data_IF_766081055129
#
_entry.id   IF_766081055129
#
_cell.length_a   1.000
_cell.length_b   1.000
_cell.length_c   1.000
_cell.angle_alpha   90.00
_cell.angle_beta   90.00
_cell.angle_gamma   90.00
#
_symmetry.space_group_name_H-M   'P 1'
#
loop_
_entity.id
_entity.type
_entity.pdbx_description
1 polymer ?
#
# COMPACT_ATOMS: atom_id res chain seq x y z
N UNK A 1 -68.33 33.56 7.40
CA UNK A 1 -67.83 32.75 8.51
C UNK A 1 -67.90 31.64 8.61
N UNK A 2 -67.13 30.70 7.48
CA UNK A 2 -66.30 29.53 7.69
C UNK A 2 -64.64 29.47 8.64
N UNK A 3 -64.38 31.09 7.66
CA UNK A 3 -62.85 30.82 8.16
C UNK A 3 -62.19 31.01 9.67
N UNK A 4 -63.08 31.59 10.10
CA UNK A 4 -62.82 31.51 12.09
C UNK A 4 -63.38 30.31 12.74
N UNK A 5 -64.14 29.13 12.31
CA UNK A 5 -64.64 28.03 13.36
C UNK A 5 -62.69 27.16 12.76
N UNK A 6 -62.19 27.00 11.90
CA UNK A 6 -61.13 26.56 11.54
C UNK A 6 -59.87 26.80 12.11
N UNK A 7 -59.94 28.23 12.29
CA UNK A 7 -58.80 28.85 13.11
C UNK A 7 -58.91 28.59 14.91
N UNK A 8 -60.38 28.60 15.26
CA UNK A 8 -60.71 28.41 16.59
C UNK A 8 -60.06 27.14 17.13
N UNK A 9 -60.73 26.04 15.79
CA UNK A 9 -60.52 24.36 16.15
C UNK A 9 -58.73 23.97 15.96
N UNK A 10 -58.13 24.54 15.19
CA UNK A 10 -56.19 24.55 14.73
C UNK A 10 -55.59 25.18 16.17
N UNK A 11 -56.40 25.95 17.22
CA UNK A 11 -55.47 26.58 17.99
C UNK A 11 -56.20 25.99 19.38
N UNK A 12 -57.61 25.40 19.66
CA UNK A 12 -57.76 25.32 20.92
C UNK A 12 -57.02 23.72 21.06
N UNK A 13 -57.43 22.69 19.66
CA UNK A 13 -57.07 21.60 19.44
C UNK A 13 -56.00 21.35 19.31
N UNK A 14 -55.12 22.50 18.55
CA UNK A 14 -53.72 21.98 18.20
C UNK A 14 -52.91 22.55 19.50
N UNK A 15 -52.93 23.28 20.14
CA UNK A 15 -52.25 23.66 21.56
C UNK A 15 -52.54 22.42 22.34
N UNK A 16 -53.74 22.03 22.76
CA UNK A 16 -53.67 20.93 23.34
C UNK A 16 -53.12 19.58 23.00
N UNK A 17 -53.49 19.18 21.46
CA UNK A 17 -52.26 18.03 20.81
C UNK A 17 -50.66 18.27 21.46
N UNK A 18 -50.38 19.34 20.76
CA UNK A 18 -49.03 20.08 20.76
C UNK A 18 -48.51 19.75 22.12
N UNK A 19 -49.24 20.25 23.15
CA UNK A 19 -48.82 19.35 24.65
C UNK A 19 -48.88 17.78 25.54
N UNK A 20 -49.98 17.26 24.47
CA UNK A 20 -49.97 16.20 25.18
C UNK A 20 -49.58 14.93 24.39
N UNK A 21 -48.98 15.06 22.62
CA UNK A 21 -48.16 14.56 22.23
C UNK A 21 -46.78 14.51 22.29
N UNK A 22 -45.73 15.19 23.08
CA UNK A 22 -44.53 14.83 23.39
C UNK A 22 -44.57 13.71 24.66
N UNK A 23 -45.20 14.14 25.69
CA UNK A 23 -45.23 12.76 27.04
C UNK A 23 -46.07 11.98 26.55
N UNK A 24 -46.62 11.82 25.79
CA UNK A 24 -47.44 10.12 25.04
C UNK A 24 -46.05 9.53 24.03
N UNK A 25 -45.77 10.47 23.33
CA UNK A 25 -44.76 9.65 21.95
C UNK A 25 -43.34 9.30 23.02
N UNK A 26 -43.26 9.86 24.51
CA UNK A 26 -41.97 9.24 24.73
C UNK A 26 -42.46 8.24 25.63
N UNK A 27 -43.75 7.69 25.92
CA UNK A 27 -43.83 6.58 25.72
C UNK A 27 -43.63 5.37 25.22
N UNK A 28 -43.17 5.57 23.77
CA UNK A 28 -43.43 4.43 22.79
C UNK A 28 -41.94 4.22 22.67
N UNK A 29 -41.69 3.01 22.99
CA UNK A 29 -40.56 2.25 22.80
C UNK A 29 -39.95 2.72 21.33
N UNK A 30 -38.76 2.83 21.21
CA UNK A 30 -37.91 3.30 19.57
C UNK A 30 -37.81 1.96 19.13
N UNK A 31 -38.42 2.09 17.75
CA UNK A 31 -38.53 0.92 16.89
C UNK A 31 -37.82 -0.19 16.73
N UNK A 32 -37.70 -1.79 16.88
CA UNK A 32 -36.88 -1.94 16.70
C UNK A 32 -36.12 -2.79 15.45
N UNK A 33 -35.22 -3.41 15.38
CA UNK A 33 -34.85 -3.45 14.14
C UNK A 33 -35.40 -3.98 12.56
N UNK A 34 -36.10 -4.86 13.42
CA UNK A 34 -37.37 -5.49 12.27
C UNK A 34 -38.17 -4.73 11.85
N UNK A 35 -38.92 -3.97 12.70
CA UNK A 35 -39.93 -2.33 12.72
C UNK A 35 -39.19 -1.59 11.30
N UNK A 36 -38.04 -1.19 11.65
CA UNK A 36 -37.20 -0.10 11.34
C UNK A 36 -37.24 -0.61 9.68
N UNK A 37 -36.47 -1.98 9.33
CA UNK A 37 -36.75 -2.17 8.04
C UNK A 37 -37.80 -2.47 7.48
N UNK A 38 -39.31 -2.29 8.06
CA UNK A 38 -40.54 -2.56 7.96
C UNK A 38 -41.18 -1.23 7.37
N UNK A 39 -40.59 -0.06 8.25
CA UNK A 39 -40.94 1.11 7.97
C UNK A 39 -40.37 1.60 6.84
N UNK A 40 -38.75 1.37 6.29
CA UNK A 40 -37.63 1.81 5.71
C UNK A 40 -38.19 1.12 4.02
N UNK A 41 -39.20 0.24 4.52
CA UNK A 41 -39.68 -0.37 3.14
C UNK A 41 -40.93 0.46 2.81
N UNK A 42 -41.62 0.82 3.26
CA UNK A 42 -42.86 1.39 3.64
C UNK A 42 -42.68 3.29 3.19
N UNK A 43 -41.89 3.66 3.88
CA UNK A 43 -41.01 5.25 3.02
C UNK A 43 -39.84 5.30 3.09
N UNK A 44 -39.30 5.35 1.67
CA UNK A 44 -38.24 5.43 1.12
C UNK A 44 -37.17 6.29 1.14
N UNK A 45 -37.79 6.99 2.16
CA UNK A 45 -37.31 8.81 1.83
C UNK A 45 -36.56 8.58 3.38
N UNK A 46 -37.32 8.12 4.05
CA UNK A 46 -36.79 7.96 6.01
C UNK A 46 -34.95 7.65 6.55
N UNK A 47 -34.75 7.06 5.52
CA UNK A 47 -33.02 7.11 5.63
C UNK A 47 -32.30 8.80 5.38
N UNK A 48 -32.72 9.20 4.25
CA UNK A 48 -32.05 11.12 3.79
C UNK A 48 -31.78 11.16 5.28
N UNK A 49 -32.49 12.12 5.90
CA UNK A 49 -32.09 12.22 7.88
C UNK A 49 -31.15 11.60 8.38
N UNK A 50 -31.13 10.27 8.17
CA UNK A 50 -29.67 9.97 9.02
C UNK A 50 -28.77 10.12 7.74
N UNK A 51 -28.75 9.56 6.96
CA UNK A 51 -27.62 10.09 5.88
C UNK A 51 -26.71 11.12 5.83
N UNK A 52 -27.78 12.70 6.07
CA UNK A 52 -26.94 13.80 5.98
C UNK A 52 -26.28 13.86 7.30
N UNK A 53 -26.78 13.05 8.74
CA UNK A 53 -26.20 13.38 10.07
C UNK A 53 -24.89 12.48 9.93
N UNK A 54 -24.83 11.56 9.21
CA UNK A 54 -23.72 10.60 8.53
C UNK A 54 -22.58 11.38 8.12
N UNK A 55 -22.82 12.01 6.91
CA UNK A 55 -22.23 13.07 5.88
C UNK A 55 -21.41 13.84 6.89
N UNK A 56 -22.06 14.55 7.60
CA UNK A 56 -21.33 15.20 8.34
C UNK A 56 -20.10 14.86 9.32
N UNK A 57 -19.91 13.31 9.28
CA UNK A 57 -18.82 12.46 9.92
C UNK A 57 -17.31 12.96 9.12
N UNK A 58 -17.75 12.94 7.33
CA UNK A 58 -17.21 12.60 6.34
C UNK A 58 -15.89 13.15 6.38
N UNK A 59 -15.72 14.66 6.98
CA UNK A 59 -14.11 15.10 7.04
C UNK A 59 -13.63 14.54 8.14
N UNK A 60 -14.43 13.93 9.25
CA UNK A 60 -13.45 13.93 10.81
C UNK A 60 -13.16 12.47 10.83
N UNK A 61 -13.87 11.72 10.64
CA UNK A 61 -14.03 10.06 10.55
C UNK A 61 -14.53 9.44 9.48
N UNK A 62 -13.99 8.98 8.00
CA UNK A 62 -14.27 8.37 7.09
C UNK A 62 -14.75 7.20 7.31
N UNK A 63 -14.19 6.31 8.40
CA UNK A 63 -14.33 5.10 8.57
C UNK A 63 -15.87 4.94 9.19
N UNK A 64 -15.74 6.16 10.54
CA UNK A 64 -17.55 6.26 10.62
C UNK A 64 -18.41 6.40 9.86
N UNK A 65 -18.45 7.14 8.99
CA UNK A 65 -19.28 7.17 8.28
C UNK A 65 -19.23 6.33 6.86
N UNK A 66 -18.77 5.55 7.05
CA UNK A 66 -18.52 4.00 5.48
C UNK A 66 -19.25 3.21 6.64
N UNK A 67 -18.66 2.54 7.73
CA UNK A 67 -19.84 2.03 8.45
C UNK A 67 -21.41 2.15 8.76
N UNK A 68 -21.44 3.31 9.35
CA UNK A 68 -22.63 4.06 9.22
C UNK A 68 -23.69 3.99 7.91
N UNK A 69 -23.04 4.22 6.79
CA UNK A 69 -23.39 4.37 5.48
C UNK A 69 -24.16 2.15 5.20
N UNK A 70 -22.90 1.62 5.83
CA UNK A 70 -23.41 0.11 5.58
C UNK A 70 -24.30 -0.47 6.48
N UNK A 71 -24.07 0.09 7.86
CA UNK A 71 -25.46 -0.06 9.15
C UNK A 71 -26.83 0.62 8.11
N UNK A 72 -27.10 1.50 7.94
CA UNK A 72 -28.00 1.97 7.28
C UNK A 72 -28.37 1.64 6.08
N UNK A 73 -27.75 1.10 5.75
CA UNK A 73 -27.83 0.13 4.13
C UNK A 73 -28.46 -0.91 4.57
N UNK A 74 -27.68 -2.10 5.30
CA UNK A 74 -28.57 -2.78 6.18
C UNK A 74 -29.99 -3.13 6.32
N UNK A 75 -30.43 -1.69 7.38
CA UNK A 75 -31.43 -1.13 7.45
C UNK A 75 -32.88 -0.94 6.69
N UNK A 76 -31.97 -0.64 5.63
CA UNK A 76 -32.87 -0.21 4.28
C UNK A 76 -32.89 -1.03 3.16
N UNK A 77 -32.34 -3.11 3.59
CA UNK A 77 -32.26 -3.81 2.77
C UNK A 77 -33.65 -4.09 1.56
N UNK A 78 -34.96 -4.04 2.46
CA UNK A 78 -35.90 -3.72 1.33
C UNK A 78 -36.72 -2.97 0.67
N UNK A 79 -35.88 -1.54 1.07
CA UNK A 79 -36.09 -0.39 0.82
C UNK A 79 -35.71 -0.38 -1.16
N UNK A 80 -36.82 0.13 -1.72
CA UNK A 80 -36.56 -0.25 -3.81
C UNK A 80 -35.53 0.58 -3.83
N UNK A 81 -35.86 1.97 -2.77
CA UNK A 81 -34.65 3.12 -2.92
C UNK A 81 -33.49 3.31 -2.76
N UNK A 82 -32.83 2.52 -2.31
CA UNK A 82 -31.66 2.55 -1.10
C UNK A 82 -30.24 2.53 -2.44
N UNK A 83 -30.97 2.68 -3.78
CA UNK A 83 -29.70 2.10 -4.61
C UNK A 83 -29.04 3.90 -4.50
N UNK A 84 -29.96 4.61 -4.59
CA UNK A 84 -28.91 5.88 -4.10
C UNK A 84 -28.07 6.56 -3.27
N UNK A 85 -28.42 5.77 -2.21
CA UNK A 85 -27.88 6.20 -0.95
C UNK A 85 -26.24 5.93 -1.42
N UNK A 86 -26.25 4.62 -1.77
CA UNK A 86 -25.16 4.01 -1.83
C UNK A 86 -24.29 4.79 -2.99
N UNK A 87 -24.98 5.04 -3.99
CA UNK A 87 -24.10 5.94 -5.02
C UNK A 87 -23.86 7.37 -4.78
N UNK A 88 -24.64 8.01 -3.95
CA UNK A 88 -24.00 9.27 -3.12
C UNK A 88 -22.78 9.38 -1.92
N UNK A 89 -23.34 7.98 -1.00
CA UNK A 89 -21.78 7.92 -0.50
C UNK A 89 -20.41 7.29 -1.47
N UNK A 90 -20.66 6.46 -2.42
CA UNK A 90 -19.35 6.51 -3.18
C UNK A 90 -18.57 8.00 -3.62
N UNK A 91 -19.83 8.87 -4.08
CA UNK A 91 -19.36 10.26 -4.85
C UNK A 91 -18.65 10.92 -3.69
N UNK A 92 -19.32 10.81 -2.61
CA UNK A 92 -18.69 11.91 -1.27
C UNK A 92 -17.27 11.57 -0.57
N UNK A 93 -17.14 10.29 -0.86
CA UNK A 93 -15.85 9.26 -0.11
C UNK A 93 -15.15 9.30 -0.68
N UNK A 94 -15.13 9.19 -2.27
CA UNK A 94 -14.35 9.26 -3.67
C UNK A 94 -13.72 10.49 -3.75
N UNK A 95 -14.53 11.91 -3.43
CA UNK A 95 -13.63 13.48 -3.55
C UNK A 95 -12.71 13.46 -2.44
N UNK A 96 -12.49 12.82 -1.34
CA UNK A 96 -11.61 12.61 -0.63
C UNK A 96 -10.23 12.33 -1.16
N UNK A 97 -10.28 11.12 -1.68
CA UNK A 97 -9.63 10.49 -2.15
C UNK A 97 -8.73 9.59 -1.31
N UNK A 98 -8.89 9.40 -0.16
CA UNK A 98 -7.86 8.41 1.06
C UNK A 98 -8.49 6.60 1.19
N UNK A 99 -9.49 6.77 0.20
CA UNK A 99 -10.34 5.38 0.30
C UNK A 99 -10.78 4.62 -0.67
N UNK A 100 -10.18 4.16 -1.83
CA UNK A 100 -10.84 3.36 -2.88
C UNK A 100 -10.97 2.39 -3.07
N UNK A 101 -11.01 1.57 -2.41
CA UNK A 101 -12.17 0.26 -1.87
C UNK A 101 -12.97 0.47 -1.39
N UNK A 102 -12.86 1.71 -0.56
CA UNK A 102 -14.56 1.69 0.25
C UNK A 102 -15.54 2.29 -0.44
N UNK A 103 -15.14 3.17 -1.96
CA UNK A 103 -15.61 3.71 -2.64
C UNK A 103 -16.16 2.72 -3.48
N UNK A 104 -15.12 2.08 -4.31
CA UNK A 104 -15.35 0.58 -5.26
C UNK A 104 -16.81 -0.20 -4.80
N UNK A 105 -16.59 -0.50 -3.18
CA UNK A 105 -17.50 -1.56 -2.44
C UNK A 105 -18.77 -0.36 -2.27
N UNK A 106 -18.99 0.72 -1.65
CA UNK A 106 -20.41 0.94 -1.90
C UNK A 106 -21.07 1.34 -3.67
N UNK A 107 -20.09 1.38 -4.54
CA UNK A 107 -20.40 1.79 -6.27
C UNK A 107 -21.10 0.37 -6.30
N UNK A 108 -20.27 -0.77 -5.81
CA UNK A 108 -21.27 -1.93 -6.04
C UNK A 108 -22.18 -2.52 -5.23
N UNK A 109 -22.57 -1.76 -4.03
CA UNK A 109 -24.10 -1.98 -3.59
C UNK A 109 -24.86 -0.79 -4.59
N UNK A 110 -24.47 -0.05 -5.03
CA UNK A 110 -25.52 0.46 -6.02
C UNK A 110 -25.91 -0.32 -7.04
N UNK A 111 -25.12 -0.74 -7.30
CA UNK A 111 -25.21 -1.74 -8.53
C UNK A 111 -26.14 -2.65 -8.26
N UNK A 112 -25.79 -3.18 -7.33
CA UNK A 112 -26.52 -4.79 -6.37
C UNK A 112 -27.56 -3.95 -6.41
N UNK A 113 -28.17 -3.15 -5.89
CA UNK A 113 -29.56 -3.17 -5.16
C UNK A 113 -30.35 -2.16 -6.26
N UNK A 114 -29.45 -1.18 -7.34
CA UNK A 114 -30.08 -0.98 -8.24
C UNK A 114 -30.84 -1.75 -9.35
N UNK A 115 -29.67 -2.88 -9.40
CA UNK A 115 -30.61 -4.19 -10.21
C UNK A 115 -31.58 -4.94 -9.37
N UNK A 116 -31.72 -5.25 -7.98
CA UNK A 116 -32.64 -6.00 -6.95
C UNK A 116 -34.03 -5.52 -7.66
N UNK A 117 -33.99 -4.08 -6.90
CA UNK A 117 -35.08 -3.82 -7.27
C UNK A 117 -36.24 -3.27 -8.70
N UNK A 118 -34.92 -3.17 -9.66
CA UNK A 118 -35.60 -2.16 -11.01
C UNK A 118 -35.17 -3.29 -12.11
N UNK A 119 -35.82 -3.99 -12.83
CA UNK A 119 -36.10 -4.43 -14.05
C UNK A 119 -35.26 -3.68 -15.06
N UNK A 120 -35.31 -2.51 -15.77
CA UNK A 120 -35.17 -1.72 -16.25
C UNK A 120 -33.42 -0.77 -16.08
N UNK A 121 -32.94 -1.33 -14.86
CA UNK A 121 -31.80 -0.41 -14.21
C UNK A 121 -30.64 -0.54 -15.36
N UNK A 122 -30.81 0.57 -15.98
CA UNK A 122 -29.53 1.33 -16.43
C UNK A 122 -28.23 2.50 -15.59
N UNK A 123 -27.05 1.52 -15.18
CA UNK A 123 -26.29 1.92 -14.39
C UNK A 123 -25.88 3.22 -14.47
N UNK A 124 -25.50 4.31 -13.50
CA UNK A 124 -24.43 5.22 -13.50
C UNK A 124 -22.94 4.87 -13.45
N UNK A 125 -22.36 5.48 -14.76
CA UNK A 125 -20.79 4.86 -14.45
C UNK A 125 -20.60 5.59 -13.08
N UNK A 126 -19.21 5.79 -12.50
CA UNK A 126 -18.44 6.63 -11.86
C UNK A 126 -18.30 8.10 -12.34
N UNK A 127 -18.25 9.08 -11.74
CA UNK A 127 -17.93 10.16 -12.35
C UNK A 127 -16.38 9.47 -12.91
N UNK A 128 -16.34 10.05 -14.29
CA UNK A 128 -14.82 10.34 -14.67
C UNK A 128 -13.62 10.73 -14.18
N UNK A 129 -13.80 11.70 -13.47
CA UNK A 129 -12.65 12.50 -12.13
C UNK A 129 -12.72 11.28 -11.16
N UNK A 130 -13.49 11.03 -10.58
CA UNK A 130 -13.01 10.08 -9.57
C UNK A 130 -12.54 8.58 -10.12
N UNK A 131 -12.89 8.01 -11.59
CA UNK A 131 -12.57 6.76 -11.72
C UNK A 131 -10.77 7.11 -12.36
N UNK A 132 -10.51 8.43 -12.43
CA UNK A 132 -8.95 8.95 -12.89
C UNK A 132 -8.25 9.00 -11.20
N UNK A 133 -9.26 9.33 -10.42
CA UNK A 133 -8.71 9.55 -8.89
C UNK A 133 -8.29 8.29 -8.57
N UNK A 134 -8.89 7.11 -8.39
CA UNK A 134 -9.21 5.74 -7.87
C UNK A 134 -8.41 4.41 -8.60
N UNK A 135 -8.35 5.31 -10.04
CA UNK A 135 -7.30 3.68 -10.76
C UNK A 135 -6.59 4.72 -11.44
N UNK A 136 -4.95 4.90 -11.02
CA UNK A 136 -4.29 5.49 -11.54
C UNK A 136 -3.60 4.56 -12.86
N UNK A 137 -3.36 3.32 -12.35
CA UNK A 137 -2.76 2.63 -13.76
C UNK A 137 -4.15 1.54 -14.80
N UNK A 138 -3.95 2.01 -16.02
CA UNK A 138 -4.97 1.17 -16.76
C UNK A 138 -5.70 0.08 -16.46
N UNK A 139 -4.51 -0.80 -15.98
CA UNK A 139 -4.95 -2.42 -15.40
C UNK A 139 -5.40 -2.01 -14.26
N UNK A 140 -5.50 -1.49 -13.14
CA UNK A 140 -6.42 -1.39 -12.37
C UNK A 140 -8.15 -0.82 -13.13
N UNK A 141 -8.11 -0.10 -13.95
CA UNK A 141 -9.12 0.39 -14.80
C UNK A 141 -10.20 -0.89 -14.50
N UNK A 142 -8.97 -2.10 -15.88
CA UNK A 142 -9.41 -2.98 -16.34
C UNK A 142 -10.18 -3.95 -15.33
N UNK A 143 -9.39 -4.61 -14.17
CA UNK A 143 -10.03 -5.22 -12.82
C UNK A 143 -10.99 -4.80 -12.39
N UNK A 144 -11.24 -3.55 -12.61
CA UNK A 144 -12.57 -2.53 -11.89
C UNK A 144 -13.67 -3.41 -12.97
N UNK A 145 -13.37 -2.54 -14.02
CA UNK A 145 -14.40 -3.18 -15.30
C UNK A 145 -14.85 -4.54 -15.48
N UNK A 146 -13.50 -5.07 -15.17
CA UNK A 146 -14.23 -7.02 -15.19
C UNK A 146 -15.25 -7.17 -14.37
N UNK A 147 -14.96 -6.75 -13.26
CA UNK A 147 -15.34 -7.02 -11.39
C UNK A 147 -16.75 -6.58 -11.74
N UNK A 148 -17.14 -5.12 -11.90
CA UNK A 148 -18.09 -4.94 -12.30
C UNK A 148 -19.14 -5.32 -13.16
N UNK A 149 -18.99 -5.59 -14.31
CA UNK A 149 -19.04 -6.91 -15.16
C UNK A 149 -19.89 -7.64 -14.69
N UNK A 150 -18.69 -8.32 -14.13
CA UNK A 150 -18.92 -10.06 -13.59
C UNK A 150 -20.08 -10.03 -12.29
N UNK A 151 -20.55 -8.34 -11.81
CA UNK A 151 -21.37 -8.28 -10.88
C UNK A 151 -22.52 -7.88 -11.44
N UNK A 152 -22.84 -7.19 -12.41
CA UNK A 152 -24.22 -7.02 -13.36
C UNK A 152 -24.39 -8.40 -13.83
N UNK A 153 -23.71 -8.94 -14.02
CA UNK A 153 -23.88 -10.49 -14.90
C UNK A 153 -24.47 -11.86 -13.52
N UNK A 154 -23.98 -11.68 -12.72
CA UNK A 154 -23.75 -12.55 -11.46
C UNK A 154 -25.17 -12.12 -10.56
N UNK A 155 -25.15 -11.33 -10.76
CA UNK A 155 -26.04 -10.25 -9.31
C UNK A 155 -25.67 -10.75 -8.02
N UNK A 156 -24.19 -11.16 -7.62
CA UNK A 156 -24.18 -11.54 -6.15
C UNK A 156 -22.83 -10.37 -6.32
N UNK A 157 -23.50 -10.23 -5.01
CA UNK A 157 -22.55 -9.23 -4.03
C UNK A 157 -21.29 -9.36 -3.59
N UNK A 158 -21.20 -10.92 -2.39
CA UNK A 158 -20.58 -11.18 -1.78
C UNK A 158 -19.08 -11.08 -2.69
N UNK A 159 -19.10 -12.37 -3.64
CA UNK A 159 -17.73 -12.63 -4.40
C UNK A 159 -16.96 -11.27 -4.94
N UNK A 160 -18.07 -10.36 -5.64
CA UNK A 160 -17.79 -8.42 -6.31
C UNK A 160 -16.77 -7.63 -4.84
N UNK A 161 -17.34 -8.33 -3.95
CA UNK A 161 -16.89 -7.22 -2.83
C UNK A 161 -15.74 -7.71 -2.04
N UNK A 162 -15.35 -9.42 -1.82
CA UNK A 162 -14.34 -9.93 -1.47
C UNK A 162 -13.07 -9.52 -2.67
N UNK A 163 -13.13 -9.65 -3.74
CA UNK A 163 -12.26 -9.17 -4.82
C UNK A 163 -11.69 -8.11 -4.93
N UNK A 164 -12.88 -6.93 -4.39
CA UNK A 164 -12.13 -5.63 -4.39
C UNK A 164 -10.72 -5.27 -3.88
N UNK A 165 -10.41 -5.55 -3.14
CA UNK A 165 -8.80 -5.53 -3.08
C UNK A 165 -7.53 -5.66 -3.88
N UNK A 166 -8.16 -6.74 -5.07
CA UNK A 166 -7.34 -7.62 -6.15
C UNK A 166 -6.98 -6.55 -7.34
N UNK A 167 -8.20 -5.08 -7.22
CA UNK A 167 -8.12 -4.41 -8.17
C UNK A 167 -6.47 -3.81 -8.40
N UNK A 168 -5.95 -3.52 -6.86
CA UNK A 168 -5.09 -2.58 -6.48
C UNK A 168 -3.85 -3.57 -6.54
N UNK A 169 -3.78 -5.01 -6.09
CA UNK A 169 -2.71 -6.05 -6.42
C UNK A 169 -1.63 -5.90 -7.66
N UNK A 170 -0.25 -5.68 -7.51
CA UNK A 170 0.58 -5.56 -8.88
C UNK A 170 0.54 -7.63 -9.14
N UNK A 171 0.62 -7.33 -10.43
CA UNK A 171 0.23 -8.46 -11.30
C UNK A 171 2.17 -8.86 -11.64
N UNK A 172 2.66 -9.89 -10.30
CA UNK A 172 3.84 -10.37 -10.57
C UNK A 172 4.19 -10.55 -11.88
N UNK A 173 4.96 -10.11 -12.71
CA UNK A 173 5.41 -10.69 -14.14
C UNK A 173 6.65 -11.77 -13.85
N UNK A 174 5.64 -12.70 -14.56
CA UNK A 174 6.60 -14.14 -14.24
C UNK A 174 7.62 -14.04 -15.21
N UNK A 175 9.05 -14.06 -14.48
CA UNK A 175 9.75 -14.28 -14.86
C UNK A 175 10.49 -15.44 -15.96
N UNK A 176 10.29 -15.58 -17.00
CA UNK A 176 10.17 -16.62 -18.03
C UNK A 176 11.97 -16.54 -18.21
N UNK A 177 12.75 -17.20 -17.08
CA UNK A 177 13.94 -17.52 -17.80
C UNK A 177 14.54 -18.31 -19.12
N UNK A 178 14.95 -17.61 -20.37
CA UNK A 178 15.31 -17.93 -21.69
C UNK A 178 16.47 -19.56 -21.41
N UNK A 179 15.81 -20.45 -21.18
CA UNK A 179 17.48 -21.29 -21.22
C UNK A 179 18.52 -21.44 -22.42
N UNK A 180 17.90 -21.12 -23.51
CA UNK A 180 18.72 -20.59 -24.40
C UNK A 180 19.80 -19.87 -24.09
N UNK A 181 19.20 -18.67 -23.83
CA UNK A 181 20.20 -17.63 -22.90
C UNK A 181 21.29 -17.85 -21.90
N UNK A 182 20.27 -18.64 -20.70
CA UNK A 182 21.46 -19.27 -19.76
C UNK A 182 22.41 -20.15 -20.52
N UNK A 183 22.23 -20.96 -21.45
CA UNK A 183 23.40 -21.75 -21.87
C UNK A 183 24.62 -20.59 -23.09
N UNK A 184 23.80 -20.25 -23.69
CA UNK A 184 24.83 -19.08 -24.24
C UNK A 184 25.56 -18.04 -23.66
N UNK A 185 24.75 -17.80 -22.01
CA UNK A 185 26.07 -17.08 -21.17
C UNK A 185 27.01 -18.22 -20.66
N UNK A 186 26.61 -19.66 -20.19
CA UNK A 186 27.20 -20.28 -19.58
C UNK A 186 28.49 -20.41 -20.65
N UNK A 187 28.35 -20.70 -22.30
CA UNK A 187 29.26 -20.67 -23.31
C UNK A 187 30.14 -19.68 -23.22
N UNK A 188 29.62 -18.08 -23.02
CA UNK A 188 30.38 -17.19 -23.24
C UNK A 188 31.66 -16.87 -22.24
N UNK A 189 31.47 -17.75 -21.04
CA UNK A 189 32.25 -17.46 -20.01
C UNK A 189 33.15 -19.09 -19.55
N UNK A 190 32.67 -19.84 -20.88
CA UNK A 190 33.12 -21.42 -20.51
C UNK A 190 34.76 -21.43 -20.34
N UNK A 191 35.12 -20.76 -21.67
CA UNK A 191 36.98 -20.27 -21.53
C UNK A 191 37.54 -19.61 -20.51
N UNK A 192 36.94 -19.09 -20.23
CA UNK A 192 37.04 -18.12 -18.63
C UNK A 192 36.71 -18.78 -17.57
N UNK A 193 36.06 -19.84 -16.94
CA UNK A 193 36.24 -20.55 -16.19
C UNK A 193 36.94 -22.06 -16.55
N UNK A 194 37.38 -22.25 -17.73
CA UNK A 194 38.33 -23.17 -17.78
C UNK A 194 40.08 -22.71 -17.19
N UNK A 195 40.04 -21.05 -18.13
CA UNK A 195 41.67 -20.66 -17.85
C UNK A 195 41.73 -20.40 -15.83
N UNK A 196 40.50 -20.82 -15.46
CA UNK A 196 40.57 -19.89 -13.59
C UNK A 196 40.34 -21.20 -13.21
N UNK A 197 40.10 -22.89 -13.81
CA UNK A 197 40.02 -23.84 -13.13
C UNK A 197 41.71 -24.57 -13.39
N UNK A 198 42.55 -23.56 -14.15
CA UNK A 198 43.95 -24.20 -14.74
C UNK A 198 44.75 -23.85 -13.99
N UNK A 199 44.28 -21.61 -13.31
CA UNK A 199 44.93 -21.42 -12.63
C UNK A 199 44.96 -22.02 -11.14
N UNK A 200 43.64 -22.34 -10.83
CA UNK A 200 43.46 -22.87 -9.61
C UNK A 200 43.60 -24.19 -9.17
N UNK A 201 44.15 -24.58 -10.32
CA UNK A 201 45.28 -26.28 -9.94
C UNK A 201 46.73 -25.76 -10.04
N UNK A 202 47.37 -25.21 -10.22
CA UNK A 202 48.70 -24.82 -9.70
C UNK A 202 49.20 -24.57 -8.45
N UNK A 203 47.99 -24.23 -7.47
CA UNK A 203 48.30 -24.35 -5.68
C UNK A 203 48.47 -25.99 -5.76
N UNK A 204 49.58 -26.62 -5.82
CA UNK A 204 50.14 -27.45 -5.10
C UNK A 204 50.31 -27.55 -3.71
N UNK A 205 49.70 -27.71 -2.65
CA UNK A 205 49.88 -27.85 -0.89
C UNK A 205 51.28 -28.59 -1.41
N UNK A 206 52.19 -27.87 -0.33
CA UNK A 206 53.64 -28.49 -0.30
C UNK A 206 53.45 -29.74 0.55
N UNK A 207 54.53 -30.81 0.50
CA UNK A 207 54.52 -31.74 0.62
C UNK A 207 53.92 -32.47 2.06
N UNK A 208 52.51 -32.84 2.69
CA UNK A 208 52.21 -33.22 3.73
C UNK A 208 53.23 -34.56 4.93
N UNK A 209 54.06 -33.82 5.30
CA UNK A 209 54.67 -34.45 5.93
C UNK A 209 53.77 -35.62 6.49
N UNK A 210 54.14 -36.62 6.86
CA UNK A 210 53.68 -38.43 7.66
C UNK A 210 53.79 -38.02 8.94
N UNK A 211 52.48 -38.65 9.04
CA UNK A 211 51.93 -38.55 10.55
C UNK A 211 52.61 -38.70 11.53
N UNK A 212 52.80 -38.05 12.45
CA UNK A 212 53.16 -38.06 14.08
C UNK A 212 52.18 -38.97 15.37
N UNK A 213 52.54 -40.14 15.95
CA UNK A 213 51.01 -40.52 16.66
C UNK A 213 51.03 -39.92 17.54
N UNK A 214 49.60 -40.09 17.35
CA UNK A 214 48.70 -39.32 18.73
C UNK A 214 48.90 -39.32 20.16
N UNK A 215 48.22 -38.14 21.05
CA UNK A 215 48.17 -38.05 22.41
C UNK A 215 46.90 -38.61 22.38
N UNK A 216 46.19 -39.04 23.14
CA UNK A 216 44.73 -38.96 23.70
C UNK A 216 45.54 -38.80 25.12
N UNK A 217 44.46 -38.40 26.48
CA UNK A 217 44.16 -37.01 26.29
C UNK A 217 44.02 -36.39 27.67
N UNK A 218 44.10 -34.95 27.77
CA UNK A 218 43.93 -34.53 29.48
C UNK A 218 42.96 -32.92 29.35
N UNK A 219 41.86 -33.21 30.01
CA UNK A 219 41.39 -32.10 30.54
C UNK A 219 42.18 -30.65 30.94
N UNK A 220 41.28 -29.77 30.46
CA UNK A 220 41.06 -28.82 31.44
C UNK A 220 40.44 -27.32 30.63
N UNK A 221 39.30 -26.84 30.68
CA UNK A 221 38.81 -25.94 31.57
C UNK A 221 38.88 -24.55 30.41
N UNK A 222 37.69 -23.98 30.34
CA UNK A 222 37.14 -22.91 30.38
C UNK A 222 37.80 -21.72 31.44
N UNK A 223 38.16 -20.13 30.83
CA UNK A 223 37.57 -19.20 30.31
C UNK A 223 37.86 -18.24 29.51
N UNK A 224 36.68 -17.40 28.77
CA UNK A 224 37.23 -15.89 28.87
C UNK A 224 38.07 -15.01 28.29
N UNK A 225 37.42 -14.45 27.18
CA UNK A 225 37.61 -12.56 27.10
C UNK A 225 38.67 -12.40 26.07
N UNK A 226 38.63 -11.74 25.34
CA UNK A 226 39.23 -10.39 24.85
C UNK A 226 39.75 -10.13 23.96
N UNK A 227 39.61 -9.29 22.97
CA UNK A 227 40.60 -8.23 21.65
C UNK A 227 40.81 -8.73 20.85
N UNK A 228 40.16 -7.79 19.47
CA UNK A 228 40.71 -7.16 18.69
C UNK A 228 42.38 -7.21 17.73
N UNK A 229 42.67 -6.14 17.11
CA UNK A 229 42.24 -6.73 15.60
C UNK A 229 43.73 -7.06 14.56
N UNK A 230 43.20 -6.71 13.24
CA UNK A 230 43.86 -6.43 12.54
C UNK A 230 45.07 -7.43 11.63
N UNK A 231 45.41 -7.30 10.11
CA UNK A 231 45.21 -6.10 9.39
C UNK A 231 45.08 -6.68 7.81
N UNK A 232 44.77 -5.37 6.90
CA UNK A 232 45.16 -5.44 5.83
C UNK A 232 46.30 -5.41 4.59
N UNK A 233 46.12 -5.65 3.64
CA UNK A 233 47.09 -4.91 2.41
C UNK A 233 46.36 -3.92 1.60
N UNK A 234 47.17 -2.78 1.63
CA UNK A 234 47.30 -1.63 0.90
C UNK A 234 47.76 -1.92 -0.49
N UNK A 235 47.49 -0.88 -2.01
CA UNK A 235 47.14 -0.03 -2.40
C UNK A 235 47.45 -0.05 -4.11
N UNK A 236 46.11 0.42 -4.81
CA UNK A 236 46.64 1.24 -6.22
C UNK A 236 45.68 2.00 -6.27
N UNK A 237 46.44 3.44 -6.92
CA UNK A 237 45.25 4.25 -7.13
C UNK A 237 45.84 4.90 -8.24
N UNK A 238 44.36 5.55 -8.40
CA UNK A 238 44.35 6.75 -10.00
C UNK A 238 43.33 8.03 -8.98
N UNK A 239 43.01 8.72 -8.88
CA UNK A 239 42.29 9.86 -8.52
C UNK A 239 41.39 10.91 -9.79
N UNK A 240 40.68 11.39 -9.88
CA UNK A 240 40.69 13.05 -9.11
C UNK A 240 39.72 13.11 -7.91
N UNK A 241 39.88 14.16 -6.90
CA UNK A 241 39.10 14.89 -6.65
C UNK A 241 38.74 15.04 -5.05
N UNK A 242 39.67 15.34 -4.24
CA UNK A 242 38.91 14.97 -2.50
C UNK A 242 37.97 15.68 -2.58
N UNK A 243 36.91 15.37 -2.16
CA UNK A 243 35.74 15.81 -1.75
C UNK A 243 35.61 15.53 0.41
N UNK A 244 35.53 16.56 0.36
CA UNK A 244 35.14 16.81 2.01
C UNK A 244 34.20 15.78 2.30
N UNK A 245 34.25 14.53 2.81
CA UNK A 245 33.60 13.88 3.67
C UNK A 245 32.54 14.63 4.71
N UNK A 246 31.32 14.91 4.17
CA UNK A 246 30.01 15.45 5.19
C UNK A 246 29.18 14.47 5.92
N UNK A 247 30.35 13.09 5.68
CA UNK A 247 28.85 12.31 6.33
C UNK A 247 29.94 12.27 7.99
N UNK A 248 29.25 11.13 8.75
CA UNK A 248 29.43 11.27 9.86
C UNK A 248 30.33 9.90 10.05
N UNK A 249 31.79 10.37 10.39
CA UNK A 249 32.62 9.65 11.16
C UNK A 249 32.63 7.89 11.04
N UNK A 250 31.10 7.93 11.81
CA UNK A 250 30.91 6.45 12.63
C UNK A 250 30.16 5.15 11.59
N UNK A 251 29.59 6.17 10.55
CA UNK A 251 29.06 5.02 9.79
C UNK A 251 29.92 4.11 8.89
N UNK A 252 31.06 4.66 9.28
CA UNK A 252 32.51 3.75 8.38
C UNK A 252 32.51 3.53 6.79
N UNK A 253 31.93 4.63 5.99
CA UNK A 253 31.35 4.44 4.80
C UNK A 253 32.88 4.77 3.58
N UNK A 254 32.79 3.75 3.07
CA UNK A 254 34.13 3.97 2.09
C UNK A 254 34.01 4.91 0.75
N UNK A 255 35.11 5.51 0.10
CA UNK A 255 35.07 6.47 -0.73
C UNK A 255 33.90 5.93 -2.26
N UNK A 256 34.00 4.61 -2.20
CA UNK A 256 32.87 4.71 -3.81
C UNK A 256 31.06 4.91 -2.83
N UNK A 257 31.08 4.78 -1.67
CA UNK A 257 30.03 5.13 -1.10
C UNK A 257 29.94 6.30 -0.79
N UNK A 258 30.90 7.00 -0.29
CA UNK A 258 30.53 8.73 0.28
C UNK A 258 30.34 9.13 -1.47
N UNK A 259 30.76 8.98 -2.73
CA UNK A 259 30.66 9.34 -3.98
C UNK A 259 29.26 9.42 -4.44
N UNK A 260 28.49 7.69 -4.59
CA UNK A 260 27.06 7.49 -4.80
C UNK A 260 26.21 8.50 -3.76
N UNK A 261 26.77 8.77 -2.63
CA UNK A 261 25.60 9.80 -1.57
C UNK A 261 25.86 11.37 -1.72
N UNK A 262 27.27 11.83 -2.49
CA UNK A 262 26.91 12.38 -3.51
C UNK A 262 26.01 12.93 -4.80
N UNK A 263 26.55 12.03 -5.01
CA UNK A 263 26.13 11.69 -6.84
C UNK A 263 24.36 11.76 -6.56
N UNK A 264 23.63 10.85 -5.15
CA UNK A 264 22.58 11.20 -4.99
C UNK A 264 21.72 12.91 -4.34
N UNK A 265 22.66 13.35 -3.98
CA UNK A 265 22.35 14.63 -3.19
C UNK A 265 22.59 15.88 -4.73
N UNK A 266 23.10 15.62 -5.86
CA UNK A 266 23.30 16.35 -7.47
C UNK A 266 22.60 16.27 -7.57
N UNK A 267 21.12 15.22 -7.47
CA UNK A 267 20.23 14.93 -8.59
C UNK A 267 18.87 14.65 -7.71
N UNK A 268 18.89 15.64 -7.08
CA UNK A 268 17.68 15.26 -6.10
C UNK A 268 17.49 14.02 -5.28
N UNK A 269 18.30 13.40 -4.51
CA UNK A 269 18.09 12.17 -4.48
C UNK A 269 17.20 11.06 -4.55
N UNK A 270 17.25 11.32 -5.78
CA UNK A 270 16.58 10.14 -7.37
C UNK A 270 17.59 10.20 -8.22
N UNK A 271 17.91 8.50 -8.39
CA UNK A 271 18.77 8.06 -9.65
C UNK A 271 18.21 6.83 -10.18
N UNK A 272 18.72 7.17 -11.61
CA UNK A 272 17.81 6.23 -12.52
C UNK A 272 18.59 4.95 -12.63
N UNK A 273 18.38 3.88 -12.69
CA UNK A 273 18.54 2.43 -11.59
C UNK A 273 20.27 2.33 -12.83
N UNK A 274 20.16 2.92 -14.39
CA UNK A 274 21.08 3.04 -15.08
C UNK A 274 22.38 3.68 -14.81
N UNK A 275 22.02 5.29 -14.15
CA UNK A 275 22.88 5.47 -13.78
C UNK A 275 23.55 5.63 -12.28
N UNK A 276 23.35 4.76 -11.60
CA UNK A 276 23.20 4.21 -10.55
C UNK A 276 24.80 2.66 -11.34
N UNK A 277 24.18 1.82 -12.17
CA UNK A 277 24.65 0.55 -12.60
C UNK A 277 26.24 0.97 -13.06
N UNK A 278 26.07 2.66 -14.30
CA UNK A 278 27.07 3.10 -15.05
C UNK A 278 27.46 3.64 -14.08
N UNK A 279 27.58 4.23 -12.46
CA UNK A 279 28.29 4.53 -11.48
C UNK A 279 29.51 3.26 -10.49
N UNK A 280 28.54 2.18 -10.29
CA UNK A 280 29.44 1.09 -9.68
C UNK A 280 30.30 0.50 -10.75
N UNK A 281 29.56 0.09 -11.97
CA UNK A 281 30.86 -0.17 -12.77
C UNK A 281 32.15 0.54 -12.95
N UNK A 282 31.98 2.19 -12.99
CA UNK A 282 33.57 3.00 -12.92
C UNK A 282 34.08 2.41 -11.83
N UNK A 283 33.57 2.47 -10.43
CA UNK A 283 34.19 2.17 -9.33
C UNK A 283 34.57 0.80 -9.42
N UNK A 284 34.16 0.08 -10.12
CA UNK A 284 34.84 -1.43 -10.14
C UNK A 284 34.15 -2.15 -8.94
N UNK A 285 32.77 -1.98 -8.59
CA UNK A 285 32.08 -2.76 -8.01
C UNK A 285 31.05 -3.27 -8.36
N UNK A 286 30.22 -4.34 -8.16
CA UNK A 286 28.61 -4.32 -8.38
C UNK A 286 27.60 -3.68 -7.65
N UNK A 287 26.60 -2.93 -8.95
CA UNK A 287 25.45 -2.20 -8.22
C UNK A 287 24.68 -2.54 -6.94
N UNK A 288 24.71 -3.75 -6.70
CA UNK A 288 23.67 -4.00 -5.53
C UNK A 288 24.47 -4.37 -4.23
N UNK A 289 25.81 -4.88 -4.40
CA UNK A 289 26.92 -4.30 -3.54
C UNK A 289 27.08 -2.95 -3.02
N UNK A 290 26.74 -2.20 -3.32
CA UNK A 290 26.94 -0.95 -3.21
C UNK A 290 25.68 -0.07 -2.34
N UNK A 291 24.96 -0.66 -2.85
CA UNK A 291 23.47 -0.26 -2.43
C UNK A 291 23.40 -1.02 -0.94
N UNK A 292 23.48 -2.72 -0.80
CA UNK A 292 23.09 -3.57 -0.02
C UNK A 292 23.94 -2.91 1.41
N UNK A 293 25.47 -3.05 0.78
CA UNK A 293 26.32 -2.16 1.84
C UNK A 293 26.34 -0.75 2.48
N UNK A 294 25.41 0.02 1.52
CA UNK A 294 24.98 0.97 2.27
C UNK A 294 23.74 1.33 3.41
N UNK A 295 22.94 0.06 2.95
CA UNK A 295 21.89 -0.02 3.75
C UNK A 295 22.14 -0.91 4.52
N UNK A 296 23.21 -1.59 4.92
CA UNK A 296 23.16 -2.25 5.98
C UNK A 296 24.36 -1.65 7.01
N UNK A 297 25.12 -0.43 6.76
CA UNK A 297 25.64 0.02 7.33
C UNK A 297 24.75 1.69 8.09
N UNK A 298 23.82 2.05 7.46
CA UNK A 298 22.67 2.86 7.81
C UNK A 298 21.91 2.09 8.84
N UNK A 299 21.70 0.78 8.50
CA UNK A 299 20.15 0.37 9.27
C UNK A 299 20.24 0.29 10.65
N UNK A 300 21.08 0.30 11.26
CA UNK A 300 21.26 0.84 12.96
C UNK A 300 21.17 2.35 13.15
N UNK A 301 21.62 3.12 12.64
CA UNK A 301 21.24 4.63 12.92
C UNK A 301 19.52 4.93 12.34
N UNK A 302 19.36 4.56 11.03
CA UNK A 302 17.80 4.54 10.78
C UNK A 302 16.63 3.78 10.59
N UNK A 303 16.99 2.82 12.13
CA UNK A 303 16.02 1.65 12.27
C UNK A 303 15.43 0.98 10.74
N UNK A 304 15.91 1.33 9.39
CA UNK A 304 15.09 1.42 7.88
C UNK A 304 16.39 1.41 7.06
N UNK A 305 15.82 1.06 5.83
CA UNK A 305 16.85 0.82 4.59
C UNK A 305 16.69 2.66 3.87
N UNK A 306 18.28 2.85 3.90
CA UNK A 306 18.49 4.28 3.09
C UNK A 306 18.11 4.64 1.88
N UNK A 307 18.15 3.33 1.10
CA UNK A 307 17.82 3.66 -0.74
C UNK A 307 16.90 2.52 -0.67
N UNK A 308 15.80 2.74 -1.39
CA UNK A 308 14.53 2.03 -1.74
C UNK A 308 14.84 1.95 -3.59
N UNK A 309 14.88 0.76 -3.55
CA UNK A 309 14.35 0.48 -5.41
C UNK A 309 12.77 0.46 -5.72
N UNK A 310 12.79 1.45 -6.43
CA UNK A 310 11.27 1.50 -7.47
C UNK A 310 11.83 0.78 -8.54
N UNK A 311 10.98 0.97 -9.85
CA UNK A 311 10.74 0.27 -10.81
C UNK A 311 12.07 0.64 -11.81
N UNK A 312 12.24 1.70 -11.91
CA UNK A 312 13.44 2.24 -12.72
C UNK A 312 14.34 3.04 -11.75
N UNK A 313 14.27 4.09 -10.47
CA UNK A 313 15.26 4.17 -10.27
C UNK A 313 15.45 3.59 -8.81
N UNK A 314 16.17 4.65 -8.09
CA UNK A 314 17.21 4.25 -6.68
C UNK A 314 16.40 5.89 -5.90
N UNK A 315 15.97 5.85 -4.85
CA UNK A 315 15.38 7.00 -4.19
C UNK A 315 16.28 7.01 -2.46
N UNK A 316 16.14 7.92 -1.98
CA UNK A 316 16.60 8.44 -1.03
C UNK A 316 15.32 8.84 -0.35
N UNK A 317 15.07 8.68 1.16
CA UNK A 317 13.95 9.88 1.83
C UNK A 317 15.52 11.01 2.16
N UNK A 318 14.22 11.90 1.84
CA UNK A 318 15.34 13.29 2.09
C UNK A 318 15.62 13.07 3.91
N UNK A 319 14.77 12.45 4.96
CA UNK A 319 14.77 12.99 6.20
C UNK A 319 15.71 12.10 6.70
N UNK A 320 16.22 10.76 6.08
CA UNK A 320 17.34 9.71 5.89
C UNK A 320 18.48 10.33 5.81
N UNK A 321 18.70 11.36 4.68
CA UNK A 321 19.87 12.27 4.01
C UNK A 321 20.26 13.16 4.81
N UNK A 322 19.31 13.89 5.24
CA UNK A 322 20.01 14.85 6.57
C UNK A 322 20.22 14.32 7.43
N UNK A 323 19.90 13.24 8.58
CA UNK A 323 20.42 12.30 9.98
C UNK A 323 22.03 11.91 9.26
N UNK A 324 22.31 11.24 8.06
CA UNK A 324 23.96 11.04 7.80
C UNK A 324 24.68 12.45 7.69
N UNK A 325 24.21 13.43 6.94
CA UNK A 325 25.16 14.90 6.95
C UNK A 325 25.09 15.25 7.84
N UNK A 326 26.29 15.76 8.77
CA UNK A 326 26.19 16.37 10.11
C UNK A 326 27.21 17.98 9.30
#
# INVERSE_FOLDING_TARGET
MLAGADESFDTYFGDYLRELLPPLAATISPPDENTEIALNQFETTRWEARYEALRALLPTDPAAFTNGVHALGRQNERNPAIAPLYLEAARQLGELGHHPEQVVRLYFYYLYYGGKYRHSFKPKPLLKRLEKKLFKLPEQLARYEALRQELLRSRDLAPASEAVPTIWERERKKIELNPAAVRAARQQHAGTVELLNEYLRDDEPAPRAAPAPRPKPVKTAAPAAAASPAPAPKAAAAGPAAAVSNFAASLGLNAAQQALLLLFAEHSLTLPQAAVEAFSKAHGALRNQLIDGLNERCYALLDDVLIEESSDDYTIYEAYYQQLTT
#
